data_IF_181092236350
#
_entry.id   IF_181092236350
#
_cell.length_a   1.000
_cell.length_b   1.000
_cell.length_c   1.000
_cell.angle_alpha   90.00
_cell.angle_beta   90.00
_cell.angle_gamma   90.00
#
_symmetry.space_group_name_H-M   'P 1'
#
loop_
_entity.id
_entity.type
_entity.pdbx_description
1 polymer ?
#
# COMPACT_ATOMS: atom_id res chain seq x y z
N UNK A 1 -3.82 -20.53 -12.24
CA UNK A 1 -3.64 -19.53 -11.64
C UNK A 1 -2.67 -18.30 -12.46
N UNK A 2 -2.83 -17.25 -13.07
CA UNK A 2 -2.31 -16.63 -14.29
C UNK A 2 -1.94 -15.49 -13.13
N UNK A 3 -0.52 -14.54 -13.46
CA UNK A 3 0.28 -13.43 -12.54
C UNK A 3 0.44 -12.69 -13.31
N UNK A 4 -0.09 -11.64 -13.25
CA UNK A 4 0.25 -10.17 -14.13
C UNK A 4 1.77 -9.56 -13.47
N UNK A 5 2.24 -9.12 -14.17
CA UNK A 5 3.70 -8.16 -13.34
C UNK A 5 3.22 -6.94 -12.88
N UNK A 6 1.66 -6.83 -12.97
CA UNK A 6 1.30 -5.59 -12.00
C UNK A 6 0.43 -6.36 -10.69
N UNK A 7 0.43 -7.73 -10.71
CA UNK A 7 0.12 -8.36 -9.37
C UNK A 7 1.63 -8.39 -8.55
N UNK A 8 2.79 -7.85 -9.13
CA UNK A 8 4.19 -8.28 -8.26
C UNK A 8 4.26 -6.62 -7.88
N UNK A 9 4.68 -5.67 -8.39
CA UNK A 9 4.62 -4.21 -9.06
C UNK A 9 3.01 -3.46 -8.23
N UNK A 10 3.28 -2.71 -7.73
CA UNK A 10 2.31 -2.08 -7.25
C UNK A 10 2.74 -0.64 -6.50
N UNK A 11 2.02 0.34 -7.11
CA UNK A 11 2.37 1.65 -6.43
C UNK A 11 1.53 1.88 -5.23
N UNK A 12 2.09 1.93 -3.85
CA UNK A 12 1.49 1.94 -2.94
C UNK A 12 2.28 3.66 -1.42
N UNK A 13 1.66 3.37 -0.64
CA UNK A 13 2.50 4.12 0.63
C UNK A 13 3.00 3.08 1.43
N UNK A 14 4.40 3.50 1.84
CA UNK A 14 5.03 2.94 2.99
C UNK A 14 5.04 2.89 4.31
N UNK A 15 5.30 1.90 5.33
CA UNK A 15 6.20 0.97 5.02
C UNK A 15 5.63 0.11 4.88
N UNK A 16 4.03 -0.85 4.90
CA UNK A 16 4.43 -2.00 4.70
C UNK A 16 2.48 -2.50 4.23
N UNK A 17 2.89 -2.95 3.46
CA UNK A 17 1.72 -3.30 2.30
C UNK A 17 0.61 -4.21 3.17
N UNK A 18 0.91 -4.59 4.02
CA UNK A 18 -0.45 -5.91 5.32
C UNK A 18 -0.58 -4.30 6.10
N UNK A 19 0.17 -4.04 6.80
CA UNK A 19 -0.30 -2.77 8.21
C UNK A 19 -0.22 -1.25 7.32
N UNK A 20 -0.37 -0.67 5.94
CA UNK A 20 -0.44 0.62 5.94
C UNK A 20 -1.52 0.63 4.68
N UNK A 21 -0.70 -0.33 3.47
CA UNK A 21 -1.45 -0.25 2.16
C UNK A 21 -2.98 -1.23 2.41
N UNK A 22 -3.20 -2.07 3.21
CA UNK A 22 -4.24 -2.99 3.45
C UNK A 22 -5.30 -1.97 4.36
N UNK A 23 -4.93 -1.78 5.64
CA UNK A 23 -5.95 -0.63 6.47
C UNK A 23 -6.41 0.09 5.89
N UNK A 24 -5.93 1.21 5.06
CA UNK A 24 -5.99 2.25 4.01
C UNK A 24 -6.95 2.19 3.17
N UNK A 25 -6.90 1.13 2.64
CA UNK A 25 -7.65 0.46 1.46
C UNK A 25 -9.15 -0.04 1.80
N UNK A 26 -8.57 -0.47 2.96
CA UNK A 26 -10.56 -1.21 3.81
C UNK A 26 -10.95 0.09 4.34
N UNK A 27 -10.32 1.07 4.59
CA UNK A 27 -11.13 2.18 5.41
C UNK A 27 -11.99 2.91 4.05
N UNK A 28 -11.33 3.65 2.95
CA UNK A 28 -11.74 3.96 1.95
C UNK A 28 -12.48 2.97 1.15
N UNK A 29 -12.90 1.81 1.36
CA UNK A 29 -13.82 0.77 0.79
C UNK A 29 -15.27 1.14 1.99
N UNK A 30 -14.97 1.16 2.96
CA UNK A 30 -15.93 1.37 4.18
C UNK A 30 -16.60 2.67 3.85
N UNK A 31 -15.77 3.77 3.80
CA UNK A 31 -16.39 4.83 3.62
C UNK A 31 -17.06 5.37 2.19
N UNK A 32 -16.26 4.52 0.74
CA UNK A 32 -17.27 4.80 -0.18
C UNK A 32 -18.73 3.76 0.01
N UNK A 33 -18.34 2.70 1.05
CA UNK A 33 -20.03 1.84 1.38
C UNK A 33 -20.66 2.67 1.66
N UNK A 34 -20.29 3.48 2.56
CA UNK A 34 -21.48 4.31 3.37
C UNK A 34 -22.08 5.29 2.53
N UNK A 35 -21.55 6.11 1.26
CA UNK A 35 -21.87 6.79 0.34
C UNK A 35 -22.82 5.98 -0.83
N UNK A 36 -22.24 4.86 -1.19
CA UNK A 36 -23.07 4.04 -2.16
C UNK A 36 -24.61 3.47 -1.42
N UNK A 37 -24.72 2.92 -0.02
CA UNK A 37 -25.41 2.60 0.64
C UNK A 37 -26.40 3.59 1.42
N UNK A 38 -26.28 4.98 0.81
CA UNK A 38 -26.68 6.30 1.52
C UNK A 38 -26.94 6.83 2.35
N UNK A 39 -25.74 6.17 3.51
CA UNK A 39 -25.28 6.09 4.75
C UNK A 39 -24.60 7.46 5.46
N UNK A 40 -23.88 8.01 3.95
CA UNK A 40 -23.14 8.70 4.70
C UNK A 40 -23.18 10.46 4.74
N UNK A 41 -24.50 10.55 5.01
CA UNK A 41 -24.60 12.13 5.52
C UNK A 41 -25.38 11.40 6.63
N UNK A 42 -26.06 10.81 7.40
CA UNK A 42 -26.50 10.27 8.54
C UNK A 42 -25.48 9.64 9.72
N UNK A 43 -23.86 9.25 8.88
CA UNK A 43 -22.86 9.29 9.84
C UNK A 43 -22.54 10.13 10.82
N UNK A 44 -22.68 10.09 11.89
CA UNK A 44 -22.11 11.35 12.90
C UNK A 44 -20.71 11.03 13.27
N UNK A 45 -20.08 9.49 13.67
CA UNK A 45 -19.18 9.16 14.18
C UNK A 45 -18.88 7.62 13.47
N UNK A 46 -17.52 7.01 13.28
CA UNK A 46 -16.90 6.21 12.73
C UNK A 46 -16.10 5.53 14.02
N UNK A 47 -16.44 4.19 14.37
CA UNK A 47 -15.52 3.19 15.04
C UNK A 47 -14.77 2.54 14.14
N UNK A 48 -13.29 2.58 14.70
CA UNK A 48 -12.33 1.53 13.78
C UNK A 48 -11.81 0.72 14.64
N UNK A 49 -11.58 -0.56 14.89
CA UNK A 49 -11.12 -1.35 15.58
C UNK A 49 -9.82 -2.44 14.82
N UNK A 50 -8.57 -2.77 15.28
CA UNK A 50 -7.85 -3.07 14.72
C UNK A 50 -6.91 -4.42 15.36
N UNK A 51 -7.10 -5.42 14.68
CA UNK A 51 -7.05 -7.24 15.76
C UNK A 51 -5.86 -7.59 15.34
N UNK A 52 -5.35 -8.23 15.92
CA UNK A 52 -4.30 -9.45 16.11
C UNK A 52 -2.95 -9.04 16.13
N UNK A 53 -2.34 -9.04 14.63
CA UNK A 53 -1.11 -8.42 14.32
C UNK A 53 -1.14 -6.90 13.92
N UNK A 54 -2.07 -6.85 13.41
CA UNK A 54 -2.71 -4.91 13.11
C UNK A 54 -2.91 -4.29 14.51
N UNK A 55 -3.40 -4.79 15.78
CA UNK A 55 -3.69 -4.44 16.91
C UNK A 55 -2.03 -4.35 17.72
N UNK A 56 -1.52 -5.39 17.41
CA UNK A 56 0.08 -5.47 17.99
C UNK A 56 0.99 -4.46 17.40
N UNK A 57 1.25 -4.43 16.48
CA UNK A 57 2.38 -3.65 15.68
C UNK A 57 1.84 -2.13 14.77
N UNK A 58 0.13 -2.37 14.99
CA UNK A 58 -0.06 -1.43 13.63
C UNK A 58 0.53 0.11 13.63
N UNK A 59 0.80 0.72 15.37
CA UNK A 59 1.70 2.35 15.04
C UNK A 59 2.54 2.36 14.83
N UNK A 60 3.54 1.17 15.21
CA UNK A 60 4.81 1.31 14.53
C UNK A 60 4.89 1.26 12.99
N UNK A 61 3.59 0.53 12.12
CA UNK A 61 3.70 0.44 10.93
C UNK A 61 2.56 1.74 10.34
N UNK A 62 2.33 2.69 11.10
CA UNK A 62 1.76 3.63 10.79
C UNK A 62 -0.18 3.18 10.24
N UNK A 63 -0.77 2.10 10.60
CA UNK A 63 -2.20 1.66 10.36
C UNK A 63 -3.34 2.68 10.85
N UNK A 64 -3.06 3.58 11.79
CA UNK A 64 -3.47 4.29 12.37
C UNK A 64 -3.59 5.65 11.32
N UNK A 65 -2.47 5.83 10.82
CA UNK A 65 -2.63 7.14 10.15
C UNK A 65 -3.25 6.55 8.67
N UNK A 66 -3.11 4.91 8.30
CA UNK A 66 -3.67 4.79 6.87
C UNK A 66 -5.25 4.57 7.34
N UNK A 67 -5.40 4.24 8.51
CA UNK A 67 -7.20 4.12 8.41
C UNK A 67 -7.69 5.37 8.34
N UNK A 68 -7.30 6.87 9.06
CA UNK A 68 -7.48 8.26 9.11
C UNK A 68 -7.35 8.72 7.38
N UNK A 69 -6.33 8.61 6.75
CA UNK A 69 -6.50 9.31 5.21
C UNK A 69 -7.35 7.73 4.61
N UNK A 70 -7.32 7.00 4.44
CA UNK A 70 -8.45 6.03 4.10
C UNK A 70 -9.81 6.45 4.31
N UNK A 71 -9.83 6.70 5.39
CA UNK A 71 -11.60 7.05 5.72
C UNK A 71 -11.64 8.56 4.90
N UNK A 72 -10.75 9.52 4.62
CA UNK A 72 -10.76 10.78 4.05
C UNK A 72 -10.92 10.66 2.42
N UNK A 73 -10.99 9.12 2.37
CA UNK A 73 -11.22 8.92 0.44
C UNK A 73 -9.72 8.69 0.18
N UNK A 74 -8.90 9.04 0.58
CA UNK A 74 -7.07 8.78 -0.01
C UNK A 74 -7.02 7.12 -0.43
N UNK A 75 -6.15 7.10 -1.18
CA UNK A 75 -6.16 5.81 -2.09
C UNK A 75 -4.42 5.75 -1.63
N UNK A 76 -3.77 4.32 -1.31
CA UNK A 76 -2.19 4.06 -1.28
C UNK A 76 -1.52 4.16 -2.51
N UNK A 77 -1.55 4.49 -3.80
CA UNK A 77 -1.52 4.56 -5.01
C UNK A 77 -1.42 6.19 -5.49
N UNK A 78 -2.26 6.69 -4.64
CA UNK A 78 -2.34 8.15 -5.29
C UNK A 78 -2.14 8.92 -4.34
N UNK A 79 -2.24 8.39 -3.09
CA UNK A 79 -1.86 9.56 -1.78
C UNK A 79 -0.74 10.91 -1.92
N UNK A 80 -0.86 12.02 -1.91
CA UNK A 80 0.12 13.05 -1.65
C UNK A 80 0.67 12.89 -0.48
N UNK A 81 1.78 11.96 0.26
CA UNK A 81 2.63 11.89 1.07
C UNK A 81 3.46 13.24 1.86
N UNK A 82 3.14 13.78 0.81
CA UNK A 82 3.72 15.45 1.52
C UNK A 82 3.03 16.34 2.73
N UNK A 83 1.53 15.95 2.26
CA UNK A 83 0.25 16.79 2.82
C UNK A 83 0.14 15.86 4.32
N UNK A 84 0.52 14.48 4.30
CA UNK A 84 -0.06 13.90 5.45
C UNK A 84 0.27 13.93 6.90
N UNK A 85 1.39 14.71 6.92
CA UNK A 85 1.94 15.31 8.41
C UNK A 85 0.97 16.16 9.09
N UNK A 86 0.44 17.33 7.78
CA UNK A 86 -0.24 18.00 7.95
C UNK A 86 -2.04 17.93 8.62
N UNK A 87 -2.51 17.14 7.40
CA UNK A 87 -3.01 16.77 7.98
C UNK A 87 -3.55 15.82 8.96
N UNK A 88 -2.85 14.76 9.13
CA UNK A 88 -3.15 13.95 10.72
C UNK A 88 -3.14 15.23 11.56
N UNK A 89 -1.88 16.00 11.89
CA UNK A 89 -1.98 17.09 12.72
C UNK A 89 -3.48 17.97 12.55
N UNK A 90 -4.29 18.39 11.84
CA UNK A 90 -5.62 18.53 11.25
C UNK A 90 -6.63 18.10 12.05
N UNK A 91 -6.92 16.60 11.67
CA UNK A 91 -7.57 15.38 12.49
C UNK A 91 -7.50 15.53 13.96
N UNK A 92 -6.40 15.95 14.35
CA UNK A 92 -6.07 15.31 16.03
C UNK A 92 -6.25 16.20 16.71
N UNK A 93 -5.93 17.79 16.31
CA UNK A 93 -6.40 18.67 16.71
C UNK A 93 -7.79 19.09 16.90
N UNK A 94 -8.48 19.55 15.99
CA UNK A 94 -9.79 19.73 15.62
C UNK A 94 -11.08 18.42 16.27
N UNK A 95 -10.41 16.92 16.41
CA UNK A 95 -11.23 15.58 16.58
C UNK A 95 -12.10 15.55 15.79
N UNK A 96 -11.74 16.35 14.04
CA UNK A 96 -13.06 15.79 13.07
C UNK A 96 -12.12 15.52 12.02
N UNK A 97 -13.39 14.44 11.25
CA UNK A 97 -12.73 13.81 10.32
C UNK A 97 -13.32 14.29 8.95
N UNK A 98 -13.09 14.54 7.94
CA UNK A 98 -13.91 14.52 6.64
C UNK A 98 -13.84 13.45 6.14
N UNK A 99 -15.08 12.39 6.18
CA UNK A 99 -15.46 11.08 5.29
C UNK A 99 -15.53 11.42 3.20
N UNK A 100 -14.38 10.70 2.96
CA UNK A 100 -14.27 10.83 1.58
C UNK A 100 -13.94 12.30 1.19
N UNK A 101 -13.58 13.41 2.36
CA UNK A 101 -13.21 14.80 1.82
C UNK A 101 -14.61 15.36 1.00
N UNK A 102 -15.87 14.92 1.84
CA UNK A 102 -17.33 15.90 1.93
C UNK A 102 -18.38 15.82 2.79
N UNK A 103 -17.57 14.78 3.86
CA UNK A 103 -18.72 14.83 5.18
C UNK A 103 -18.27 14.67 6.69
N UNK A 104 -18.37 15.89 7.50
CA UNK A 104 -16.99 16.15 8.26
C UNK A 104 -18.24 15.04 9.80
N UNK A 105 -16.95 14.84 10.19
CA UNK A 105 -17.69 13.54 11.33
C UNK A 105 -16.79 14.29 12.81
N UNK A 106 -17.03 13.59 13.92
CA UNK A 106 -16.72 13.66 14.87
C UNK A 106 -15.80 12.46 14.80
N UNK A 107 -14.55 12.28 15.46
CA UNK A 107 -13.82 11.71 15.42
C UNK A 107 -12.11 11.99 16.50
N UNK A 108 -12.32 11.63 17.57
CA UNK A 108 -11.70 10.89 18.74
C UNK A 108 -10.87 10.08 18.56
N UNK A 109 -9.34 9.98 17.77
CA UNK A 109 -8.37 9.38 17.35
C UNK A 109 -8.44 8.19 18.61
N UNK A 110 -7.66 8.48 19.75
CA UNK A 110 -7.83 7.84 21.15
C UNK A 110 -9.11 6.70 21.20
N UNK A 111 -10.60 7.37 21.10
CA UNK A 111 -11.42 6.61 21.92
C UNK A 111 -12.44 5.81 20.43
N UNK A 112 -12.14 6.29 19.49
CA UNK A 112 -12.87 5.73 17.84
C UNK A 112 -11.60 5.31 17.28
N UNK A 113 -10.25 4.99 17.22
CA UNK A 113 -9.37 4.09 17.18
C UNK A 113 -8.78 3.02 17.65
N UNK A 114 -9.42 1.61 18.08
CA UNK A 114 -9.01 0.68 18.91
C UNK A 114 -7.47 -0.16 18.31
N UNK A 115 -7.09 -0.43 19.07
CA UNK A 115 -5.73 -1.39 18.74
C UNK A 115 -5.68 -2.96 20.01
N UNK A 116 -6.16 -3.57 19.08
CA UNK A 116 -6.40 -4.98 20.22
C UNK A 116 -5.64 -5.98 19.69
N UNK A 117 -5.01 -6.81 20.60
CA UNK A 117 -3.87 -7.62 20.27
C UNK A 117 -4.33 -8.93 19.92
N UNK A 118 -5.78 -9.45 20.31
CA UNK A 118 -6.79 -10.73 19.99
C UNK A 118 -6.64 -10.47 18.92
N UNK A 119 -6.76 -11.84 18.18
CA UNK A 119 -7.24 -11.62 16.80
C UNK A 119 -8.51 -12.53 16.74
N UNK A 120 -9.09 -11.61 15.26
CA UNK A 120 -10.16 -12.32 14.78
C UNK A 120 -10.18 -14.03 14.64
N UNK A 121 -11.23 -14.55 14.47
CA UNK A 121 -11.25 -15.73 13.90
C UNK A 121 -10.50 -16.56 12.75
N UNK A 122 -10.87 -15.85 11.30
CA UNK A 122 -10.48 -15.95 10.14
C UNK A 122 -8.75 -15.75 9.51
N UNK A 123 -8.39 -14.48 10.39
CA UNK A 123 -6.72 -13.45 9.79
C UNK A 123 -6.40 -13.31 11.27
N UNK A 124 -5.21 -13.15 11.39
CA UNK A 124 -4.50 -12.25 12.44
C UNK A 124 -4.74 -10.52 12.06
N UNK A 125 -5.02 -10.22 10.93
CA UNK A 125 -4.88 -8.65 10.35
C UNK A 125 -6.13 -8.27 10.34
N UNK A 126 -7.16 -8.44 11.31
CA UNK A 126 -8.49 -8.34 11.51
C UNK A 126 -8.92 -6.65 11.63
N UNK A 127 -9.82 -6.27 11.19
CA UNK A 127 -10.73 -4.65 11.19
C UNK A 127 -12.18 -4.83 11.34
N UNK A 128 -12.61 -4.11 12.43
CA UNK A 128 -14.12 -3.79 11.96
C UNK A 128 -14.21 -2.55 12.22
N UNK A 129 -15.57 -2.09 11.52
CA UNK A 129 -15.57 -0.29 10.96
C UNK A 129 -17.36 -0.25 11.31
N UNK A 130 -17.29 0.20 12.21
CA UNK A 130 -18.79 1.09 12.77
C UNK A 130 -18.99 2.53 12.15
N UNK A 131 -19.76 2.41 12.02
CA UNK A 131 -21.07 3.81 11.44
C UNK A 131 -21.48 3.76 12.67
N UNK A 132 -22.11 5.40 13.20
CA UNK A 132 -22.77 5.89 13.90
C UNK A 132 -23.85 6.96 13.89
N UNK A 133 -25.13 6.86 14.26
CA UNK A 133 -26.31 8.01 13.72
C UNK A 133 -25.82 9.37 14.75
N UNK A 134 -26.33 10.80 14.59
CA UNK A 134 -26.23 11.47 15.82
C UNK A 134 -27.26 10.99 17.05
N UNK A 135 -27.25 10.28 17.21
CA UNK A 135 -27.94 9.30 18.47
C UNK A 135 -27.18 7.98 18.82
N UNK A 136 -26.28 8.01 18.37
CA UNK A 136 -25.30 6.88 18.49
C UNK A 136 -25.60 5.58 18.36
N UNK A 137 -26.73 5.14 17.31
CA UNK A 137 -26.80 4.04 16.66
C UNK A 137 -26.14 3.55 15.71
N UNK A 138 -25.63 2.53 15.45
CA UNK A 138 -24.73 1.93 14.86
C UNK A 138 -26.10 1.48 13.06
N UNK A 139 -25.57 2.15 12.42
CA UNK A 139 -26.14 2.26 10.77
C UNK A 139 -25.29 1.40 9.86
N UNK A 140 -24.03 0.65 10.06
CA UNK A 140 -23.29 -0.09 9.44
C UNK A 140 -22.26 -0.53 10.44
N UNK A 141 -21.76 -1.89 9.79
CA UNK A 141 -20.70 -2.67 10.63
C UNK A 141 -20.11 -3.23 9.13
N UNK A 142 -19.16 -3.52 8.89
CA UNK A 142 -18.53 -4.16 7.98
C UNK A 142 -16.60 -4.61 9.44
N UNK A 143 -16.34 -5.97 8.31
CA UNK A 143 -15.42 -6.81 8.86
C UNK A 143 -14.10 -6.89 7.87
N UNK A 144 -13.11 -6.32 7.60
CA UNK A 144 -12.28 -6.72 6.80
C UNK A 144 -10.88 -7.34 7.14
N UNK A 145 -10.34 -8.29 6.33
CA UNK A 145 -8.78 -8.52 6.19
C UNK A 145 -8.10 -8.20 5.62
N UNK A 146 -7.02 -7.75 5.97
CA UNK A 146 -5.73 -7.76 4.92
C UNK A 146 -4.76 -8.95 4.82
N UNK A 147 -4.69 -9.69 3.95
CA UNK A 147 -4.25 -10.85 3.72
C UNK A 147 -2.75 -11.21 3.16
N UNK A 148 -2.13 -9.88 2.96
CA UNK A 148 -0.97 -9.50 2.07
C UNK A 148 -0.57 -8.72 0.48
N UNK A 149 0.25 -8.24 0.53
CA UNK A 149 0.31 -8.01 -0.86
C UNK A 149 -0.65 -6.71 -1.10
N UNK A 150 -1.29 -6.04 -0.19
CA UNK A 150 -2.20 -5.02 0.19
C UNK A 150 -3.56 -5.18 -0.35
N UNK A 151 -4.07 -6.62 -0.68
CA UNK A 151 -5.25 -7.00 -0.53
C UNK A 151 -5.99 -7.25 0.48
N UNK A 152 -7.28 -6.30 0.18
CA UNK A 152 -8.20 -6.55 1.73
C UNK A 152 -9.43 -7.30 1.37
N UNK A 153 -9.73 -8.54 2.35
CA UNK A 153 -11.04 -8.93 1.87
C UNK A 153 -12.45 -8.59 2.47
N UNK A 154 -13.19 -9.41 2.52
CA UNK A 154 -14.54 -8.68 3.65
C UNK A 154 -14.94 -10.37 4.10
N UNK A 155 -15.85 -9.91 5.09
CA UNK A 155 -16.29 -10.68 6.00
C UNK A 155 -17.21 -12.29 5.64
N UNK A 156 -17.67 -11.00 4.39
CA UNK A 156 -18.81 -12.01 3.34
C UNK A 156 -18.04 -12.81 2.21
N UNK A 157 -16.99 -12.23 1.89
CA UNK A 157 -16.27 -13.26 1.13
C UNK A 157 -15.31 -13.63 1.79
N UNK A 158 -14.66 -14.11 3.53
CA UNK A 158 -13.87 -14.76 3.64
C UNK A 158 -14.48 -16.46 4.14
N UNK A 159 -15.88 -16.62 3.65
CA UNK A 159 -16.45 -18.05 3.60
C UNK A 159 -16.04 -18.69 1.86
N UNK A 160 -16.07 -17.54 1.28
CA UNK A 160 -15.62 -18.36 -0.26
C UNK A 160 -13.89 -17.76 -0.52
N UNK A 161 -13.33 -19.36 -0.44
CA UNK A 161 -11.96 -19.44 -0.73
C UNK A 161 -11.27 -18.59 -2.78
N UNK A 162 -11.16 -17.50 -2.34
CA UNK A 162 -11.29 -16.08 -3.43
C UNK A 162 -10.45 -15.28 -3.47
N UNK A 163 -9.53 -15.76 -3.20
CA UNK A 163 -8.35 -15.39 -4.23
C UNK A 163 -9.06 -15.85 -5.23
N UNK A 164 -9.67 -15.09 -6.53
CA UNK A 164 -10.03 -15.62 -7.16
C UNK A 164 -9.12 -16.00 -7.97
N UNK A 165 -8.41 -17.22 -8.68
CA UNK A 165 -7.40 -17.35 -9.22
C UNK A 165 -7.89 -16.89 -10.38
N UNK A 166 -6.82 -15.97 -10.97
CA UNK A 166 -7.16 -15.64 -12.73
C UNK A 166 -6.75 -16.83 -13.44
N UNK A 167 -7.56 -16.95 -14.04
CA UNK A 167 -7.74 -17.86 -15.11
C UNK A 167 -8.01 -17.92 -15.95
N UNK A 168 -7.68 -16.28 -16.64
CA UNK A 168 -7.29 -15.54 -17.73
C UNK A 168 -6.09 -16.57 -18.52
N UNK A 169 -6.59 -16.85 -19.73
CA UNK A 169 -5.80 -17.92 -21.06
C UNK A 169 -4.88 -17.26 -21.24
N UNK A 170 -3.38 -17.58 -21.13
CA UNK A 170 -2.05 -17.42 -21.37
C UNK A 170 -2.32 -17.82 -22.70
N UNK A 171 -1.08 -16.98 -23.55
CA UNK A 171 -0.90 -17.38 -24.90
C UNK A 171 0.34 -18.62 -24.88
N UNK A 172 1.45 -18.38 -23.45
CA UNK A 172 2.37 -18.87 -23.47
C UNK A 172 2.47 -19.02 -21.93
N UNK A 173 1.50 -19.94 -21.17
CA UNK A 173 1.52 -20.24 -19.66
C UNK A 173 2.64 -21.21 -19.43
N UNK A 174 3.31 -20.77 -18.59
CA UNK A 174 3.99 -21.87 -18.05
C UNK A 174 4.13 -22.10 -16.53
N UNK A 175 3.98 -23.65 -15.70
CA UNK A 175 3.95 -23.50 -14.56
C UNK A 175 5.93 -23.57 -13.80
N UNK A 176 7.40 -24.12 -14.90
CA UNK A 176 8.25 -24.08 -14.48
C UNK A 176 9.32 -23.78 -15.40
N UNK A 177 10.20 -23.06 -14.86
CA UNK A 177 11.69 -22.90 -15.74
C UNK A 177 11.58 -23.20 -17.40
N UNK A 178 11.12 -24.81 -17.08
CA UNK A 178 11.27 -25.69 -18.06
C UNK A 178 10.62 -25.63 -19.28
N UNK A 179 9.34 -25.05 -18.83
CA UNK A 179 8.56 -24.87 -19.56
C UNK A 179 8.57 -23.25 -20.07
N UNK A 180 8.95 -22.31 -19.34
CA UNK A 180 9.55 -20.89 -20.07
C UNK A 180 10.52 -21.06 -20.90
N UNK A 181 11.18 -21.37 -20.95
CA UNK A 181 12.46 -21.84 -21.59
C UNK A 181 12.00 -22.73 -23.10
N UNK A 182 11.44 -23.96 -22.31
CA UNK A 182 10.48 -24.42 -23.87
C UNK A 182 9.94 -23.43 -24.57
N UNK A 183 9.21 -22.55 -24.51
CA UNK A 183 8.49 -21.20 -24.94
C UNK A 183 9.34 -20.22 -25.62
N UNK A 184 10.26 -20.07 -24.92
CA UNK A 184 11.61 -19.10 -26.07
C UNK A 184 12.35 -19.91 -26.92
N UNK A 185 12.78 -21.05 -26.85
CA UNK A 185 13.22 -21.60 -28.01
C UNK A 185 11.89 -22.01 -29.07
N UNK A 186 11.17 -22.85 -28.58
CA UNK A 186 9.97 -23.20 -29.86
C UNK A 186 9.57 -21.79 -30.34
N UNK A 187 9.58 -20.16 -30.21
CA UNK A 187 9.18 -19.14 -30.57
C UNK A 187 9.74 -18.21 -31.10
N UNK A 188 11.33 -18.50 -30.60
CA UNK A 188 12.89 -17.62 -30.90
C UNK A 188 12.14 -16.33 -30.63
N UNK A 189 11.70 -16.40 -28.97
CA UNK A 189 11.78 -15.13 -28.50
C UNK A 189 12.54 -15.44 -26.70
N UNK A 190 13.00 -14.48 -26.94
CA UNK A 190 13.40 -13.83 -24.85
C UNK A 190 12.47 -14.41 -23.96
N UNK A 191 12.43 -14.40 -22.67
CA UNK A 191 11.86 -14.32 -21.68
C UNK A 191 10.82 -12.76 -21.68
N UNK A 192 11.69 -11.46 -22.18
CA UNK A 192 10.10 -11.01 -21.96
C UNK A 192 9.76 -10.50 -22.99
N UNK A 193 9.47 -11.33 -23.98
CA UNK A 193 9.10 -11.13 -25.06
C UNK A 193 7.75 -12.05 -24.83
N UNK A 194 7.91 -13.28 -24.50
CA UNK A 194 7.26 -14.37 -24.05
C UNK A 194 5.86 -13.74 -23.10
N UNK A 195 6.68 -12.75 -21.77
CA UNK A 195 6.11 -11.95 -20.51
C UNK A 195 4.79 -11.06 -21.35
N UNK A 196 5.57 -10.52 -22.41
CA UNK A 196 5.18 -9.22 -23.20
C UNK A 196 3.86 -9.45 -23.85
N UNK A 197 4.09 -10.44 -24.62
CA UNK A 197 3.13 -11.66 -25.42
C UNK A 197 1.44 -12.05 -24.44
N UNK A 198 2.21 -12.74 -23.11
CA UNK A 198 1.36 -13.19 -22.05
C UNK A 198 0.34 -11.80 -21.50
N UNK A 199 1.27 -10.79 -21.10
CA UNK A 199 0.21 -9.81 -20.61
C UNK A 199 -0.54 -9.26 -21.26
N UNK A 200 -0.13 -9.38 -22.65
CA UNK A 200 -1.37 -9.25 -23.42
C UNK A 200 -2.74 -9.85 -23.34
N UNK A 201 -3.13 -11.28 -22.13
CA UNK A 201 -4.25 -11.05 -22.45
C UNK A 201 -5.21 -10.36 -21.40
N UNK A 202 -4.11 -9.51 -20.98
CA UNK A 202 -5.37 -8.88 -19.69
C UNK A 202 -5.25 -7.13 -20.47
N UNK A 203 -4.44 -6.98 -21.13
CA UNK A 203 -4.34 -5.40 -21.75
C UNK A 203 -3.01 -5.23 -23.27
N UNK A 204 -3.75 -4.62 -23.75
CA UNK A 204 -2.93 -3.90 -24.68
C UNK A 204 -1.13 -3.76 -24.17
N UNK A 205 -0.20 -3.87 -25.07
CA UNK A 205 1.00 -4.11 -25.31
C UNK A 205 1.42 -2.76 -24.85
N UNK A 206 0.78 -1.23 -25.44
CA UNK A 206 1.10 0.14 -25.27
C UNK A 206 0.70 0.20 -23.84
N UNK A 207 -0.25 0.02 -23.02
CA UNK A 207 -0.86 0.08 -21.69
C UNK A 207 0.44 -0.53 -20.50
N UNK A 208 0.79 -2.33 -20.91
CA UNK A 208 2.08 -2.80 -20.59
C UNK A 208 2.86 -1.80 -20.46
N UNK A 209 3.67 -1.09 -21.11
CA UNK A 209 4.85 -0.41 -21.40
C UNK A 209 4.48 1.17 -20.59
N UNK A 210 3.92 1.48 -21.22
CA UNK A 210 2.77 3.02 -19.78
C UNK A 210 2.96 3.12 -18.58
N UNK A 211 2.41 1.31 -18.02
CA UNK A 211 2.26 1.71 -16.70
C UNK A 211 3.29 0.83 -16.14
N UNK A 212 4.44 -0.31 -16.84
CA UNK A 212 5.88 -0.16 -16.12
C UNK A 212 6.66 1.04 -16.08
N UNK A 213 6.79 2.19 -17.34
CA UNK A 213 7.37 3.17 -17.26
C UNK A 213 6.99 3.78 -15.97
N UNK A 214 5.82 4.30 -15.71
CA UNK A 214 5.18 4.73 -14.50
C UNK A 214 5.67 3.90 -13.25
N UNK A 215 5.80 2.60 -13.08
CA UNK A 215 6.35 2.20 -11.71
C UNK A 215 7.96 2.77 -11.78
N UNK A 216 8.28 2.71 -13.24
CA UNK A 216 9.64 2.98 -12.94
C UNK A 216 10.03 4.71 -11.80
N UNK A 217 8.96 5.18 -13.00
CA UNK A 217 9.22 6.96 -12.63
C UNK A 217 8.83 7.03 -11.35
N UNK A 218 8.11 6.34 -10.27
CA UNK A 218 7.63 6.32 -8.95
C UNK A 218 8.91 5.96 -8.55
N UNK A 219 9.57 4.43 -8.82
CA UNK A 219 11.13 4.31 -8.23
C UNK A 219 11.83 5.34 -7.88
N UNK A 220 12.05 5.78 -9.30
CA UNK A 220 13.15 7.05 -9.33
C UNK A 220 12.95 8.27 -8.48
N UNK A 221 11.22 8.57 -8.59
CA UNK A 221 11.25 9.72 -7.70
C UNK A 221 11.13 9.25 -6.37
N UNK A 222 10.65 8.30 -5.73
CA UNK A 222 11.27 7.28 -4.37
C UNK A 222 12.72 7.57 -4.13
N UNK A 223 13.95 7.01 -4.99
CA UNK A 223 15.27 7.46 -4.19
C UNK A 223 15.73 8.73 -4.59
N UNK A 224 15.09 9.54 -5.55
CA UNK A 224 15.50 11.16 -5.30
C UNK A 224 14.83 11.42 -3.90
N UNK A 225 13.44 11.45 -3.99
CA UNK A 225 13.22 11.62 -2.53
C UNK A 225 14.12 11.10 -1.26
N UNK A 226 14.32 10.15 -1.41
CA UNK A 226 15.61 9.34 -0.51
C UNK A 226 16.52 10.13 -0.09
N UNK A 227 17.04 10.31 -0.94
CA UNK A 227 18.84 11.37 -1.55
C UNK A 227 18.15 12.76 -0.87
N UNK A 228 16.87 13.64 -0.72
CA UNK A 228 16.89 14.78 -0.38
C UNK A 228 16.67 15.09 1.26
N UNK A 229 16.07 13.72 1.67
CA UNK A 229 15.52 13.63 2.86
C UNK A 229 16.24 13.55 4.04
N UNK A 230 16.52 14.12 4.99
CA UNK A 230 16.86 13.83 6.28
C UNK A 230 16.20 13.89 7.50
N UNK A 231 17.11 13.43 8.71
CA UNK A 231 16.01 13.31 10.20
C UNK A 231 16.46 12.00 10.18
N UNK A 232 15.54 11.25 11.37
CA UNK A 232 15.72 10.29 12.62
C UNK A 232 13.90 9.48 11.30
N UNK A 233 14.12 8.07 11.30
CA UNK A 233 13.21 7.32 11.18
C UNK A 233 11.81 7.32 12.17
N UNK A 234 10.96 7.16 11.63
CA UNK A 234 9.80 7.05 12.82
C UNK A 234 10.20 6.03 13.44
N UNK A 235 9.41 5.37 14.70
CA UNK A 235 9.53 4.13 15.80
C UNK A 235 10.22 4.10 16.64
N UNK A 236 11.01 5.10 17.40
CA UNK A 236 11.36 5.16 18.12
C UNK A 236 12.64 4.30 18.50
N UNK A 237 13.00 4.18 18.00
CA UNK A 237 15.06 3.24 17.42
C UNK A 237 15.74 4.48 17.31
N UNK A 238 15.74 6.03 17.34
CA UNK A 238 16.43 7.09 16.66
C UNK A 238 17.73 6.54 15.31
N UNK A 239 16.79 5.83 14.48
CA UNK A 239 17.69 5.49 13.18
C UNK A 239 17.94 6.91 12.52
N UNK A 240 18.92 6.93 12.35
CA UNK A 240 19.39 8.77 11.33
C UNK A 240 19.23 8.11 9.80
N UNK A 241 18.64 9.19 8.42
CA UNK A 241 18.73 8.82 7.55
C UNK A 241 19.83 8.94 7.34
N UNK A 242 20.44 7.68 5.88
CA UNK A 242 21.80 7.71 5.86
C UNK A 242 22.44 8.17 4.01
N UNK A 243 21.14 7.94 3.21
CA UNK A 243 20.95 8.33 2.11
C UNK A 243 21.24 9.42 1.42
N UNK A 244 21.21 10.71 2.34
CA UNK A 244 21.04 12.21 1.49
C UNK A 244 22.43 12.29 1.77
N UNK A 245 22.80 11.89 3.09
CA UNK A 245 24.63 12.62 3.11
C UNK A 245 25.49 11.63 2.59
N UNK A 246 25.43 10.61 2.16
CA UNK A 246 26.25 9.27 0.87
C UNK A 246 25.69 10.17 -0.28
N UNK A 247 24.37 10.08 -1.04
CA UNK A 247 24.72 10.72 -2.11
C UNK A 247 25.69 12.10 -2.10
N UNK A 248 25.36 12.63 -1.28
CA UNK A 248 26.08 13.86 -1.32
C UNK A 248 27.84 13.69 -1.62
N UNK A 249 28.16 12.68 -0.94
CA UNK A 249 29.33 12.14 -0.57
C UNK A 249 30.14 11.59 -1.83
N UNK A 250 29.00 11.25 -2.60
CA UNK A 250 29.38 10.35 -3.98
C UNK A 250 29.37 11.08 -5.00
N UNK A 251 28.46 12.15 -4.99
CA UNK A 251 28.29 13.15 -5.81
C UNK A 251 29.46 14.35 -6.00
N UNK A 252 30.30 14.26 -4.34
CA UNK A 252 31.40 14.87 -4.80
C UNK A 252 32.67 14.63 -4.90
N UNK A 253 32.51 12.73 -5.23
CA UNK A 253 34.11 12.49 -5.64
C UNK A 253 33.73 11.43 -6.77
N UNK A 254 33.64 11.81 -7.48
CA UNK A 254 33.13 11.24 -9.21
C UNK A 254 34.29 10.48 -9.75
N UNK A 255 35.71 10.82 -9.37
CA UNK A 255 36.91 10.46 -9.64
C UNK A 255 36.95 8.79 -8.92
N UNK A 256 36.64 9.20 -7.44
CA UNK A 256 36.48 7.62 -6.66
C UNK A 256 36.21 6.55 -7.53
N UNK A 257 35.19 6.57 -8.85
CA UNK A 257 34.82 5.31 -9.31
C UNK A 257 36.04 5.07 -10.38
N UNK A 258 36.34 5.59 -11.04
CA UNK A 258 37.99 5.40 -11.43
C UNK A 258 38.82 4.77 -10.98
N UNK A 259 38.84 4.91 -9.57
CA UNK A 259 40.23 4.18 -9.23
C UNK A 259 39.91 3.31 -8.36
N UNK A 260 38.82 3.08 -7.67
CA UNK A 260 38.17 1.78 -7.37
C UNK A 260 36.88 1.01 -7.62
N UNK A 261 36.98 0.25 -8.12
CA UNK A 261 36.02 -0.79 -9.22
C UNK A 261 34.42 -1.04 -7.96
N UNK A 262 34.83 -1.18 -6.54
CA UNK A 262 33.85 -1.79 -5.37
C UNK A 262 32.91 0.10 -5.17
N UNK A 263 33.37 1.35 -5.88
CA UNK A 263 32.37 2.10 -5.46
C UNK A 263 31.27 2.18 -6.10
N UNK A 264 30.93 1.27 -6.94
CA UNK A 264 29.68 1.10 -8.05
C UNK A 264 28.57 0.34 -6.89
N UNK A 265 29.00 -0.21 -5.95
CA UNK A 265 28.13 -1.12 -4.51
C UNK A 265 28.08 0.18 -4.07
N UNK A 266 28.37 1.23 -3.91
CA UNK A 266 28.27 2.67 -2.71
C UNK A 266 27.21 2.91 -3.07
N UNK A 267 26.62 3.16 -4.85
CA UNK A 267 25.56 3.49 -5.55
C UNK A 267 24.52 2.82 -5.36
N UNK A 268 24.76 1.54 -5.13
CA UNK A 268 24.18 0.04 -5.02
C UNK A 268 23.31 0.48 -3.75
N UNK A 269 23.90 0.75 -2.81
CA UNK A 269 23.48 0.84 -1.32
C UNK A 269 22.81 1.83 -0.71
N UNK A 270 23.09 3.32 -2.01
CA UNK A 270 22.37 4.62 -1.34
C UNK A 270 20.75 4.37 -2.29
N UNK A 271 21.13 3.55 -3.67
CA UNK A 271 19.50 3.64 -4.29
C UNK A 271 18.87 2.29 -3.24
N UNK A 272 19.02 1.55 -2.32
CA UNK A 272 18.40 0.77 -1.54
C UNK A 272 18.67 1.46 0.26
N UNK A 273 19.34 1.63 0.32
CA UNK A 273 18.65 3.01 1.36
C UNK A 273 17.75 4.10 1.35
N UNK A 274 17.60 4.90 0.17
CA UNK A 274 16.98 5.90 -0.33
C UNK A 274 15.50 5.40 -0.23
N UNK A 275 15.17 4.41 -0.70
CA UNK A 275 13.57 4.11 -0.75
C UNK A 275 13.37 3.43 0.48
#
# INVERSE_FOLDING_TARGET
MSLSVFDLFKIGIGPSSSHTVGPMRAAARFAEGLRRDELLQDTACVKVELYGSLGATGKGHGSDKAVLLGLEGEHPDTVNTETVAERLATIRSSGRLNLLGEHPIDFNEKSHLAMIRKPLPYHPNGMIFRALDGAGIQIRSREYYSVGGGFVVDEGAAGADRIVEDSTPLKYPFKTAKDLLRHCVTHDLSISQVMMANESAWRPEAQTRSGLLNIWQVMQDCVSAGCRNEGILPGGLKVKRRAAALHRQLCANPEAALRDALSVLDWVNLYALAV
#
